data_IF_061122793763
#
_entry.id   IF_061122793763
#
_cell.length_a   1.000
_cell.length_b   1.000
_cell.length_c   1.000
_cell.angle_alpha   90.00
_cell.angle_beta   90.00
_cell.angle_gamma   90.00
#
_symmetry.space_group_name_H-M   'P 1'
#
loop_
_entity.id
_entity.type
_entity.pdbx_description
1 polymer ?
#
# COMPACT_ATOMS: atom_id res chain seq x y z
N UNK A 1 -5.80 63.39 -46.70
CA UNK A 1 -5.78 62.07 -46.62
C UNK A 1 -4.94 61.46 -45.83
N UNK A 2 -4.36 62.66 -44.73
CA UNK A 2 -3.40 62.08 -43.75
C UNK A 2 -3.69 61.97 -42.53
N UNK A 3 -4.97 62.23 -42.20
CA UNK A 3 -5.99 61.75 -41.26
C UNK A 3 -6.23 60.20 -40.87
N UNK A 4 -6.48 59.54 -42.21
CA UNK A 4 -6.77 57.97 -42.03
C UNK A 4 -5.46 57.29 -42.06
N UNK A 5 -4.21 57.42 -42.65
CA UNK A 5 -2.91 56.78 -42.40
C UNK A 5 -2.72 56.72 -40.66
N UNK A 6 -3.11 57.82 -39.98
CA UNK A 6 -2.36 58.41 -38.89
C UNK A 6 -3.31 56.67 -37.60
N UNK A 7 -4.61 56.82 -37.98
CA UNK A 7 -5.53 55.77 -37.59
C UNK A 7 -4.81 54.49 -37.57
N UNK A 8 -4.87 54.40 -38.78
CA UNK A 8 -4.37 53.26 -39.67
C UNK A 8 -3.05 52.60 -38.63
N UNK A 9 -1.80 53.26 -38.49
CA UNK A 9 -0.84 53.14 -38.26
C UNK A 9 -0.79 52.69 -36.59
N UNK A 10 -1.89 53.70 -35.71
CA UNK A 10 -2.43 53.43 -34.21
C UNK A 10 -2.61 52.29 -34.41
N UNK A 11 -3.41 51.54 -34.75
CA UNK A 11 -4.16 50.51 -34.80
C UNK A 11 -3.00 48.97 -34.91
N UNK A 12 -2.15 49.51 -36.31
CA UNK A 12 -0.58 48.68 -35.71
C UNK A 12 -0.07 48.30 -34.87
N UNK A 13 0.28 49.60 -34.19
CA UNK A 13 0.59 49.41 -33.03
C UNK A 13 0.29 48.59 -31.69
N UNK A 14 -0.55 48.88 -31.30
CA UNK A 14 -1.76 48.87 -30.61
C UNK A 14 -1.66 46.93 -30.88
N UNK A 15 -1.82 46.66 -31.49
CA UNK A 15 -2.00 44.93 -32.36
C UNK A 15 0.01 44.37 -31.96
N UNK A 16 0.95 45.19 -31.92
CA UNK A 16 2.25 44.68 -31.68
C UNK A 16 2.92 44.69 -30.27
N UNK A 17 2.03 45.51 -29.31
CA UNK A 17 1.98 45.58 -27.70
C UNK A 17 1.28 44.51 -27.53
N UNK A 18 0.55 43.40 -28.33
CA UNK A 18 -0.32 42.17 -27.45
C UNK A 18 0.49 40.80 -27.60
N UNK A 19 1.73 41.24 -28.89
CA UNK A 19 2.30 39.81 -28.71
C UNK A 19 3.45 39.86 -27.37
N UNK A 20 4.08 41.11 -26.96
CA UNK A 20 5.04 41.11 -26.12
C UNK A 20 4.40 40.52 -24.36
N UNK A 21 3.21 40.58 -24.58
CA UNK A 21 2.09 40.05 -23.58
C UNK A 21 2.19 38.42 -23.14
N UNK A 22 2.55 37.39 -23.87
CA UNK A 22 2.18 35.82 -23.88
C UNK A 22 2.71 35.90 -22.63
N UNK A 23 1.89 35.23 -21.53
CA UNK A 23 2.01 34.74 -20.36
C UNK A 23 2.22 33.46 -20.79
N UNK A 24 3.93 32.98 -20.66
CA UNK A 24 4.21 31.42 -20.62
C UNK A 24 3.49 31.14 -19.44
N UNK A 25 2.42 30.31 -19.44
CA UNK A 25 1.77 29.53 -18.36
C UNK A 25 2.50 28.05 -18.51
N UNK A 26 3.07 28.47 -16.78
CA UNK A 26 4.35 27.75 -16.45
C UNK A 26 2.98 26.03 -16.00
N UNK A 27 3.21 25.24 -16.95
CA UNK A 27 2.57 24.10 -16.58
C UNK A 27 3.46 22.93 -15.36
N UNK A 28 2.65 23.38 -14.00
CA UNK A 28 2.79 22.33 -12.89
C UNK A 28 3.16 21.04 -13.38
N UNK A 29 4.51 20.64 -14.20
CA UNK A 29 4.68 19.32 -14.16
C UNK A 29 5.07 18.47 -13.06
N UNK A 30 3.62 17.93 -12.67
CA UNK A 30 3.74 17.20 -11.83
C UNK A 30 5.24 15.90 -11.39
N UNK A 31 5.87 16.08 -11.21
CA UNK A 31 7.46 15.44 -10.93
C UNK A 31 6.49 13.76 -11.34
N UNK A 32 6.66 13.10 -12.16
CA UNK A 32 6.84 11.52 -11.93
C UNK A 32 7.55 10.94 -11.26
N UNK A 33 7.62 10.71 -9.97
CA UNK A 33 7.95 10.05 -9.03
C UNK A 33 8.83 8.74 -9.85
N UNK A 34 9.89 8.52 -10.40
CA UNK A 34 10.56 7.65 -11.34
C UNK A 34 11.12 6.53 -10.67
N UNK A 35 10.17 6.47 -9.15
CA UNK A 35 10.98 5.18 -8.29
C UNK A 35 9.69 3.88 -8.66
N UNK A 36 9.79 3.01 -10.05
CA UNK A 36 9.24 2.07 -10.32
C UNK A 36 9.64 0.84 -8.80
N UNK A 37 8.82 0.66 -7.90
CA UNK A 37 8.96 -0.38 -6.62
C UNK A 37 8.26 -1.55 -7.64
N UNK A 38 9.06 -2.46 -7.49
CA UNK A 38 8.33 -3.71 -7.86
C UNK A 38 8.66 -4.67 -6.47
N UNK A 39 6.95 -4.56 -6.39
CA UNK A 39 6.79 -5.20 -5.13
C UNK A 39 7.02 -7.19 -4.93
N UNK A 40 7.45 -7.93 -4.39
CA UNK A 40 7.26 -8.78 -4.52
C UNK A 40 6.43 -9.71 -4.46
N UNK A 41 5.28 -10.42 -5.63
CA UNK A 41 3.70 -10.81 -5.10
C UNK A 41 3.85 -12.08 -4.41
N UNK A 42 3.15 -11.80 -3.29
CA UNK A 42 3.04 -12.86 -2.25
C UNK A 42 1.21 -13.54 -2.26
N UNK A 43 0.83 -14.51 -2.62
CA UNK A 43 -0.12 -14.94 -2.88
C UNK A 43 -0.55 -15.96 -1.88
N UNK A 44 -1.89 -15.65 -1.43
CA UNK A 44 -2.06 -16.58 -0.14
C UNK A 44 -3.50 -17.36 -0.03
N UNK A 45 -2.97 -18.75 0.19
CA UNK A 45 -3.80 -20.07 -0.11
C UNK A 45 -5.34 -20.01 0.90
N UNK A 46 -5.15 -19.36 1.56
CA UNK A 46 -6.54 -19.26 2.90
C UNK A 46 -7.61 -18.53 2.40
N UNK A 47 -7.86 -17.82 1.25
CA UNK A 47 -9.08 -17.98 0.34
C UNK A 47 -9.45 -18.60 -0.57
N UNK A 48 -10.70 -18.52 -0.84
CA UNK A 48 -11.48 -19.87 -1.78
C UNK A 48 -10.86 -20.15 -3.25
N UNK A 49 -10.03 -18.57 -3.83
CA UNK A 49 -9.47 -18.25 -4.74
C UNK A 49 -7.61 -18.01 -4.33
N UNK A 50 -6.81 -18.31 -5.34
CA UNK A 50 -5.21 -17.68 -4.99
C UNK A 50 -5.65 -16.32 -5.60
N UNK A 51 -5.21 -15.33 -4.18
CA UNK A 51 -5.68 -14.04 -4.32
C UNK A 51 -4.07 -13.41 -3.69
N UNK A 52 -3.88 -12.11 -4.50
CA UNK A 52 -2.60 -11.19 -4.15
C UNK A 52 -3.14 -10.32 -2.34
N UNK A 53 -1.94 -10.33 -2.12
CA UNK A 53 -2.20 -9.85 -0.44
C UNK A 53 -2.80 -8.21 -0.43
N UNK A 54 -2.48 -7.44 -1.55
CA UNK A 54 -2.83 -6.00 -1.91
C UNK A 54 -4.29 -5.89 -2.19
N UNK A 55 -4.84 -7.12 -2.78
CA UNK A 55 -6.86 -7.27 -2.99
C UNK A 55 -7.18 -7.66 -2.22
N UNK A 56 -7.00 -8.14 -0.88
CA UNK A 56 -8.01 -8.79 -0.23
C UNK A 56 -8.30 -8.11 0.65
N UNK A 57 -9.58 -7.38 1.19
CA UNK A 57 -10.16 -6.47 1.75
C UNK A 57 -10.15 -7.17 3.12
N UNK A 58 -9.47 -7.62 4.10
CA UNK A 58 -9.10 -8.68 5.25
C UNK A 58 -7.49 -8.44 5.57
N UNK A 59 -7.29 -8.37 7.32
CA UNK A 59 -6.66 -8.18 7.46
C UNK A 59 -5.56 -9.74 7.40
N UNK A 60 -4.40 -9.53 6.71
CA UNK A 60 -3.82 -10.87 6.89
C UNK A 60 -2.47 -10.71 6.82
N UNK A 61 -1.57 -11.75 7.90
CA UNK A 61 -0.08 -11.59 8.48
C UNK A 61 0.48 -13.16 7.90
N UNK A 62 1.88 -12.90 7.31
CA UNK A 62 2.26 -13.91 6.55
C UNK A 62 3.55 -14.34 7.68
N UNK A 63 3.83 -15.49 7.95
CA UNK A 63 4.72 -15.79 8.51
C UNK A 63 5.95 -16.46 7.04
N UNK A 64 7.14 -15.94 7.20
CA UNK A 64 8.40 -16.72 6.17
C UNK A 64 8.50 -17.84 6.98
N UNK A 65 8.51 -18.64 5.83
CA UNK A 65 9.36 -20.07 5.71
C UNK A 65 10.48 -20.04 5.87
N UNK A 66 11.53 -18.96 5.38
CA UNK A 66 12.82 -19.20 5.94
C UNK A 66 13.28 -18.65 7.41
N UNK A 67 12.36 -17.83 7.94
CA UNK A 67 12.09 -17.57 9.22
C UNK A 67 12.38 -18.72 10.46
N UNK A 68 11.04 -19.73 9.98
CA UNK A 68 10.67 -20.49 10.35
C UNK A 68 12.01 -21.85 10.53
N UNK A 69 12.56 -21.95 9.14
CA UNK A 69 13.73 -23.27 9.32
C UNK A 69 14.97 -22.66 9.85
N UNK A 70 15.40 -21.33 9.90
CA UNK A 70 16.74 -21.01 10.55
C UNK A 70 16.29 -19.83 12.29
N UNK A 71 15.02 -20.30 12.55
CA UNK A 71 14.67 -19.78 13.95
C UNK A 71 15.20 -21.42 15.01
N UNK A 72 15.19 -21.33 16.03
CA UNK A 72 15.17 -22.54 17.05
C UNK A 72 13.86 -22.03 17.61
N UNK A 73 12.64 -22.08 16.90
CA UNK A 73 11.19 -21.73 17.32
C UNK A 73 11.08 -23.36 17.64
N UNK A 74 10.66 -23.45 18.43
CA UNK A 74 10.03 -24.91 19.57
C UNK A 74 9.25 -25.20 19.69
N UNK A 75 7.85 -24.20 19.67
CA UNK A 75 6.48 -24.51 19.60
C UNK A 75 5.78 -23.24 18.44
N UNK A 76 4.82 -23.61 18.44
CA UNK A 76 4.04 -22.70 17.50
C UNK A 76 3.61 -20.91 18.07
N UNK A 77 3.97 -21.34 19.80
CA UNK A 77 3.61 -19.77 20.37
C UNK A 77 5.07 -18.90 20.01
N UNK A 78 6.27 -19.64 19.92
CA UNK A 78 7.58 -18.65 19.46
C UNK A 78 7.52 -18.46 17.97
N UNK A 79 7.03 -19.03 17.51
CA UNK A 79 6.80 -18.45 15.82
C UNK A 79 5.80 -17.60 15.58
N UNK A 80 4.29 -17.97 15.99
CA UNK A 80 3.54 -16.88 15.89
C UNK A 80 3.96 -15.48 16.97
N UNK A 81 4.82 -15.10 17.50
CA UNK A 81 5.15 -14.05 18.88
C UNK A 81 4.70 -12.85 18.15
N UNK A 82 5.13 -12.74 16.94
CA UNK A 82 5.03 -11.39 16.49
C UNK A 82 4.32 -11.19 15.53
N UNK A 83 2.61 -11.79 15.36
CA UNK A 83 1.39 -11.52 15.01
C UNK A 83 0.97 -10.64 15.78
N UNK A 84 0.42 -8.95 15.21
CA UNK A 84 -0.19 -8.41 15.77
C UNK A 84 -1.84 -9.20 16.13
N UNK A 85 -2.09 -8.58 17.73
CA UNK A 85 -3.42 -8.89 18.14
C UNK A 85 -3.60 -10.50 17.86
N UNK A 86 -2.58 -11.30 17.96
CA UNK A 86 -2.77 -12.72 18.54
C UNK A 86 -2.29 -12.67 20.17
N UNK A 87 -2.53 -13.59 21.00
CA UNK A 87 -2.63 -13.93 22.07
C UNK A 87 -2.43 -15.43 22.25
N UNK A 88 -1.24 -15.62 22.65
CA UNK A 88 -0.71 -17.37 22.52
C UNK A 88 -0.29 -17.93 24.01
N UNK A 89 -0.88 -18.52 24.80
CA UNK A 89 -0.68 -19.06 26.13
C UNK A 89 -0.67 -20.53 25.77
N UNK A 90 0.54 -21.25 26.27
CA UNK A 90 1.10 -22.59 26.50
C UNK A 90 0.46 -22.74 28.06
N UNK A 91 0.06 -24.09 27.98
CA UNK A 91 -0.41 -24.66 29.22
C UNK A 91 0.30 -25.76 29.92
N UNK A 92 0.76 -26.86 28.79
CA UNK A 92 1.55 -28.10 28.39
C UNK A 92 2.57 -27.99 28.06
N UNK A 93 3.52 -26.93 27.72
CA UNK A 93 4.47 -26.80 27.20
C UNK A 93 3.96 -26.98 25.26
N UNK A 94 4.42 -27.96 24.53
CA UNK A 94 4.09 -27.99 22.87
C UNK A 94 2.97 -28.42 22.82
N UNK A 95 2.03 -29.02 23.54
CA UNK A 95 0.89 -29.59 23.59
C UNK A 95 -0.15 -29.08 23.73
N UNK A 96 -0.66 -28.43 24.60
CA UNK A 96 -1.46 -27.17 25.03
C UNK A 96 -1.30 -26.24 24.55
N UNK A 97 -1.92 -25.44 23.51
CA UNK A 97 -1.52 -23.80 23.33
C UNK A 97 -3.35 -23.47 23.15
N UNK A 98 -3.61 -22.34 23.69
CA UNK A 98 -4.31 -21.60 23.65
C UNK A 98 -4.49 -20.53 22.92
N UNK A 99 -4.92 -20.05 21.90
CA UNK A 99 -5.19 -18.98 21.05
C UNK A 99 -6.30 -18.29 21.26
N UNK A 100 -5.85 -16.90 20.98
CA UNK A 100 -6.92 -15.91 20.93
C UNK A 100 -6.31 -14.75 20.22
N UNK A 101 -7.39 -14.54 18.54
CA UNK A 101 -6.78 -13.01 18.40
C UNK A 101 -8.33 -12.23 18.30
N UNK A 102 -7.69 -10.99 18.47
CA UNK A 102 -8.29 -9.61 18.80
C UNK A 102 -9.61 -10.05 19.63
N UNK A 103 -9.41 -11.02 20.86
CA UNK A 103 -10.51 -11.18 22.01
C UNK A 103 -10.93 -12.04 21.70
N UNK A 104 -11.20 -12.42 20.80
CA UNK A 104 -11.68 -14.06 20.12
C UNK A 104 -10.83 -15.39 19.94
N UNK A 105 -11.19 -16.04 21.36
CA UNK A 105 -10.37 -17.36 21.15
C UNK A 105 -10.99 -18.95 21.58
N UNK A 106 -10.58 -19.47 20.80
CA UNK A 106 -10.99 -21.27 21.04
C UNK A 106 -11.01 -21.22 22.53
N UNK A 107 -12.28 -21.79 22.94
CA UNK A 107 -12.48 -22.22 24.55
C UNK A 107 -12.20 -23.47 25.01
N UNK A 108 -11.45 -24.50 24.07
CA UNK A 108 -11.49 -25.64 23.88
C UNK A 108 -10.10 -25.81 24.34
N UNK A 109 -9.80 -27.05 25.14
CA UNK A 109 -9.05 -27.85 26.07
C UNK A 109 -8.13 -28.64 24.69
N UNK A 110 -8.47 -29.20 23.68
CA UNK A 110 -7.69 -29.92 22.52
C UNK A 110 -8.75 -29.13 21.49
N UNK A 111 -7.88 -29.40 20.22
CA UNK A 111 -8.24 -28.93 18.87
C UNK A 111 -10.07 -28.95 19.05
N UNK A 112 -10.32 -28.01 18.13
CA UNK A 112 -11.88 -28.19 17.23
C UNK A 112 -11.64 -29.86 17.00
N UNK A 113 -13.05 -30.23 17.27
CA UNK A 113 -13.64 -31.48 16.39
C UNK A 113 -14.65 -30.99 16.01
N UNK A 114 -14.30 -31.07 14.66
CA UNK A 114 -15.58 -30.85 13.71
C UNK A 114 -14.76 -30.33 12.59
#
# INVERSE_FOLDING_TARGET
MTRMKFLTLCSLFVAATQLSFGQEKEEDEGKQDSVKYQIDEVVTVGTRSDEKIIDIPYSVFTVDKKELAFGRKISAKDVLADVPGLFLQSRYGNHDLRISLRGFGTRSNSGVRG
#
